data_IF_011888068354
#
_entry.id   IF_011888068354
#
_cell.length_a   1.000
_cell.length_b   1.000
_cell.length_c   1.000
_cell.angle_alpha   90.00
_cell.angle_beta   90.00
_cell.angle_gamma   90.00
#
_symmetry.space_group_name_H-M   'P 1'
#
loop_
_entity.id
_entity.type
_entity.pdbx_description
1 polymer ?
#
# COMPACT_ATOMS: atom_id res chain seq x y z
N UNK A 1 25.42 -2.13 -16.84
CA UNK A 1 25.35 -1.66 -16.88
C UNK A 1 24.89 -1.21 -15.87
N UNK A 2 24.86 -1.68 -16.48
CA UNK A 2 24.51 -1.63 -15.48
C UNK A 2 23.88 -0.93 -15.25
N UNK A 3 24.03 -0.58 -15.36
CA UNK A 3 24.04 -0.35 -14.50
C UNK A 3 23.06 0.24 -13.72
N UNK A 4 22.15 0.05 -14.06
CA UNK A 4 21.09 0.38 -13.61
C UNK A 4 20.46 -0.04 -12.02
N UNK A 5 21.09 -1.10 -11.99
CA UNK A 5 21.19 -1.81 -10.49
C UNK A 5 21.38 -0.59 -9.50
N UNK A 6 22.37 0.53 -9.28
CA UNK A 6 22.21 1.31 -8.49
C UNK A 6 21.49 2.27 -8.50
N UNK A 7 20.67 2.51 -9.49
CA UNK A 7 19.70 3.12 -9.05
C UNK A 7 18.22 2.79 -8.79
N UNK A 8 18.29 1.53 -9.11
CA UNK A 8 17.29 1.06 -8.60
C UNK A 8 17.50 0.79 -6.60
N UNK A 9 18.38 0.81 -6.40
CA UNK A 9 18.12 0.62 -5.13
C UNK A 9 18.41 2.37 -4.41
N UNK A 10 18.46 3.64 -5.30
CA UNK A 10 18.19 4.43 -4.47
C UNK A 10 17.09 4.89 -4.76
N UNK A 11 16.11 4.74 -5.66
CA UNK A 11 14.81 5.27 -4.64
C UNK A 11 13.64 4.25 -3.43
N UNK A 12 14.27 3.33 -3.23
CA UNK A 12 14.27 2.79 -2.46
C UNK A 12 15.10 3.28 -0.99
N UNK A 13 16.05 3.33 -0.82
CA UNK A 13 16.74 4.22 -0.29
C UNK A 13 16.05 5.62 0.21
N UNK A 14 15.73 6.12 -0.77
CA UNK A 14 14.90 7.50 -0.47
C UNK A 14 13.21 7.38 -0.15
N UNK A 15 12.51 6.27 0.09
CA UNK A 15 11.88 5.50 0.56
C UNK A 15 12.00 5.81 2.27
N UNK A 16 12.79 5.02 2.23
CA UNK A 16 13.49 5.22 3.86
C UNK A 16 13.72 6.63 4.33
N UNK A 17 13.90 7.19 3.61
CA UNK A 17 14.07 8.65 3.84
C UNK A 17 12.85 9.38 4.23
N UNK A 18 11.79 8.83 4.40
CA UNK A 18 10.37 9.18 4.83
C UNK A 18 9.66 9.73 2.89
N UNK A 19 10.31 9.74 2.57
CA UNK A 19 9.51 9.89 1.16
C UNK A 19 8.21 9.00 0.89
N UNK A 20 7.01 9.51 0.61
CA UNK A 20 5.56 8.48 0.36
C UNK A 20 5.79 7.92 -0.90
N UNK A 21 5.24 6.67 -1.21
CA UNK A 21 5.22 5.95 -2.59
C UNK A 21 3.62 5.74 -2.52
N UNK A 22 3.16 5.88 -4.02
CA UNK A 22 1.51 5.35 -4.09
C UNK A 22 1.37 4.58 -5.20
N UNK A 23 1.11 3.31 -4.89
CA UNK A 23 0.95 2.21 -5.97
C UNK A 23 -0.40 1.32 -6.11
N UNK A 24 -0.33 1.08 -7.10
CA UNK A 24 -2.09 0.14 -7.58
C UNK A 24 -1.46 -1.51 -6.88
N UNK A 25 -2.55 -1.91 -6.22
CA UNK A 25 -2.55 -3.49 -5.66
C UNK A 25 -3.79 -3.93 -5.62
N UNK A 26 -3.80 -5.71 -5.26
CA UNK A 26 -5.50 -5.87 -5.61
C UNK A 26 -4.98 -6.87 -4.13
N UNK A 27 -6.93 -6.45 -3.65
CA UNK A 27 -6.98 -7.09 -2.63
C UNK A 27 -6.78 -8.38 -2.61
N UNK A 28 -6.53 -9.17 -1.62
CA UNK A 28 -6.03 -10.67 -1.76
C UNK A 28 -6.48 -11.17 -0.47
N UNK A 29 -6.75 -10.41 0.53
CA UNK A 29 -7.39 -11.20 1.92
C UNK A 29 -7.01 -10.41 2.80
N UNK A 30 -7.65 -10.54 4.21
CA UNK A 30 -7.79 -10.00 5.57
C UNK A 30 -6.97 -10.08 6.19
N UNK A 31 -6.89 -8.96 7.31
CA UNK A 31 -5.83 -9.57 8.31
C UNK A 31 -6.87 -9.94 9.44
N UNK A 32 -7.06 -10.89 10.52
CA UNK A 32 -7.56 -10.69 11.87
C UNK A 32 -6.48 -10.67 12.94
N UNK A 33 -6.41 -9.84 13.76
CA UNK A 33 -5.26 -9.91 14.79
C UNK A 33 -5.60 -10.13 16.20
N UNK A 34 -5.93 -10.86 17.05
CA UNK A 34 -7.04 -10.86 18.26
C UNK A 34 -5.66 -9.97 19.45
N UNK A 35 -4.68 -9.66 18.79
CA UNK A 35 -3.88 -8.47 19.65
C UNK A 35 -3.49 -8.17 18.96
N UNK A 36 -3.61 -6.40 19.02
CA UNK A 36 -2.86 -5.72 18.25
C UNK A 36 -2.61 -4.25 18.73
N UNK A 37 -1.91 -2.96 18.68
CA UNK A 37 -1.71 -1.96 19.33
C UNK A 37 -3.13 -1.81 19.18
N UNK A 38 -3.67 -0.66 20.14
CA UNK A 38 -4.37 -0.14 20.73
C UNK A 38 -5.00 0.78 19.76
N UNK A 39 -4.59 1.65 19.22
CA UNK A 39 -4.58 2.39 18.23
C UNK A 39 -5.04 1.91 16.85
N UNK A 40 -4.77 1.06 16.81
CA UNK A 40 -5.81 0.06 15.49
C UNK A 40 -6.84 -0.90 15.44
N UNK A 41 -7.01 -1.17 16.69
CA UNK A 41 -8.57 -1.66 17.25
C UNK A 41 -9.74 -1.79 16.76
N UNK A 42 -10.23 -0.95 16.15
CA UNK A 42 -10.85 -0.95 15.27
C UNK A 42 -10.68 -0.59 13.43
N UNK A 43 -9.80 -0.58 13.27
CA UNK A 43 -8.99 -0.63 11.73
C UNK A 43 -9.11 -2.06 11.21
N UNK A 44 -9.77 -1.92 9.82
CA UNK A 44 -9.92 -2.94 9.05
C UNK A 44 -8.55 -3.04 8.16
N UNK A 45 -7.62 -4.46 8.81
CA UNK A 45 -6.24 -4.42 7.75
C UNK A 45 -6.60 -5.27 6.81
N UNK A 46 -6.17 -5.59 5.38
CA UNK A 46 -5.95 -6.50 4.35
C UNK A 46 -4.75 -6.30 4.18
N UNK A 47 -4.33 -7.61 3.55
CA UNK A 47 -3.61 -8.19 2.29
C UNK A 47 -3.55 -7.58 0.84
N UNK A 48 -2.77 -7.12 0.54
CA UNK A 48 -2.70 -6.70 -0.92
C UNK A 48 -1.08 -7.22 -1.53
N UNK A 49 -1.78 -7.06 -2.49
CA UNK A 49 -0.71 -7.93 -3.56
C UNK A 49 -0.58 -6.64 -4.62
N UNK A 50 0.97 -5.70 -4.78
CA UNK A 50 1.28 -4.97 -5.48
C UNK A 50 0.98 -5.43 -7.24
N UNK A 51 0.35 -5.13 -7.96
CA UNK A 51 0.37 -4.83 -9.22
C UNK A 51 0.69 -4.05 -10.47
N UNK A 52 0.67 -4.51 -11.57
CA UNK A 52 1.64 -3.54 -12.37
C UNK A 52 -0.01 -2.38 -13.26
N UNK A 53 0.16 -1.82 -14.02
CA UNK A 53 -1.00 -0.71 -14.77
C UNK A 53 -1.77 -2.12 -15.57
N UNK A 54 -0.98 -2.71 -16.43
CA UNK A 54 -1.80 -4.38 -16.60
C UNK A 54 -2.84 -5.28 -15.84
N UNK A 55 -2.34 -5.08 -14.81
CA UNK A 55 -3.05 -5.88 -13.96
C UNK A 55 -2.45 -7.08 -13.23
N UNK A 56 -1.38 -7.39 -13.69
CA UNK A 56 0.12 -8.44 -13.31
C UNK A 56 0.74 -8.25 -12.07
N UNK A 57 0.69 -9.42 -10.95
CA UNK A 57 1.30 -9.36 -9.93
C UNK A 57 2.88 -8.81 -10.05
N UNK A 58 3.26 -7.92 -9.32
CA UNK A 58 4.39 -7.04 -9.01
C UNK A 58 4.97 -6.73 -8.04
N UNK A 59 6.06 -7.68 -7.66
CA UNK A 59 6.20 -7.75 -5.85
C UNK A 59 5.15 -8.63 -4.41
N UNK A 60 5.94 -8.48 -3.65
CA UNK A 60 5.28 -9.47 -2.15
C UNK A 60 4.14 -8.61 -1.75
N UNK A 61 3.52 -9.36 -0.72
CA UNK A 61 2.13 -8.98 -0.33
C UNK A 61 2.87 -8.29 0.60
N UNK A 62 1.12 -7.09 0.96
CA UNK A 62 1.89 -6.05 2.20
C UNK A 62 0.99 -6.05 2.60
N UNK A 63 0.73 -5.89 3.93
CA UNK A 63 -0.51 -5.20 4.89
C UNK A 63 -0.65 -4.08 4.91
N UNK A 64 -2.35 -3.64 4.57
CA UNK A 64 -2.39 -2.24 4.98
C UNK A 64 -3.47 -1.51 5.71
N UNK A 65 -3.47 -0.93 6.30
CA UNK A 65 -4.96 -0.31 6.41
C UNK A 65 -5.87 0.58 5.72
N UNK A 66 -7.73 -0.20 5.67
CA UNK A 66 -8.43 0.23 5.04
C UNK A 66 -9.23 1.38 5.46
N UNK A 67 -9.53 2.71 4.40
CA UNK A 67 -9.71 3.47 4.91
C UNK A 67 -11.18 3.76 3.68
N UNK A 68 -11.13 2.85 2.63
CA UNK A 68 -12.61 2.97 1.59
C UNK A 68 -13.35 1.62 1.91
N UNK A 69 -12.69 0.88 2.56
CA UNK A 69 -14.07 0.15 2.62
C UNK A 69 -13.47 -1.07 1.67
N UNK A 70 -12.50 -1.00 0.97
CA UNK A 70 -12.52 -2.17 -0.18
C UNK A 70 -12.63 -3.46 0.12
N UNK A 71 -12.83 -4.38 -0.32
CA UNK A 71 -12.58 -5.92 -0.51
C UNK A 71 -12.41 -6.63 -1.17
N UNK A 72 -12.24 -8.19 -1.16
CA UNK A 72 -11.94 -8.74 -1.78
C UNK A 72 -11.73 -8.85 -3.19
N UNK A 73 -10.35 -8.83 -4.12
CA UNK A 73 -10.58 -8.74 -5.53
C UNK A 73 -10.70 -7.46 -6.06
N UNK A 74 -10.54 -6.34 -5.35
CA UNK A 74 -10.85 -5.28 -5.87
C UNK A 74 -9.57 -4.72 -5.93
N UNK A 75 -9.11 -3.56 -6.91
CA UNK A 75 -7.72 -2.89 -7.62
C UNK A 75 -7.98 -1.92 -6.51
N UNK A 76 -6.85 -1.35 -5.79
CA UNK A 76 -6.79 -0.18 -4.79
C UNK A 76 -5.62 0.48 -5.08
N UNK A 77 -5.62 1.80 -4.75
CA UNK A 77 -5.00 2.69 -4.61
C UNK A 77 -4.16 2.70 -3.02
N UNK A 78 -2.51 2.14 -2.89
CA UNK A 78 -2.00 2.64 -1.23
C UNK A 78 -1.13 3.20 -1.63
N UNK A 79 -1.01 3.96 -0.29
CA UNK A 79 0.15 5.32 0.04
C UNK A 79 0.64 4.93 0.91
N UNK A 80 2.08 4.73 1.14
CA UNK A 80 3.12 4.45 2.12
C UNK A 80 3.74 5.62 2.94
N UNK A 81 4.46 5.34 4.32
CA UNK A 81 4.98 6.47 4.62
C UNK A 81 4.23 6.75 5.60
N UNK A 82 4.45 8.01 5.79
CA UNK A 82 3.82 9.41 6.49
C UNK A 82 2.51 9.65 5.32
N UNK A 83 2.57 9.59 4.18
CA UNK A 83 0.96 10.05 3.42
C UNK A 83 -0.06 8.73 4.38
N UNK A 84 0.20 7.57 4.31
CA UNK A 84 -0.36 6.31 5.23
C UNK A 84 -0.91 6.71 6.41
N UNK A 85 -0.24 7.29 7.30
CA UNK A 85 -0.56 7.93 8.60
C UNK A 85 -1.76 8.76 8.42
N UNK A 86 -1.39 10.06 7.34
CA UNK A 86 -2.38 11.11 7.28
C UNK A 86 -3.27 10.45 6.80
N UNK A 87 -3.60 9.54 5.60
CA UNK A 87 -4.75 9.22 4.95
C UNK A 87 -5.64 8.43 6.18
N UNK A 88 -5.11 7.63 7.25
CA UNK A 88 -5.72 6.83 7.71
C UNK A 88 -6.19 7.60 9.03
N UNK A 89 -5.73 9.09 9.32
CA UNK A 89 -6.56 9.78 10.45
C UNK A 89 -5.72 9.40 12.01
N UNK A 90 -4.60 8.59 11.76
CA UNK A 90 -3.77 8.07 12.95
C UNK A 90 -2.58 8.59 12.73
N UNK A 91 -2.48 9.48 13.22
CA UNK A 91 -1.06 10.26 13.22
C UNK A 91 -0.30 9.63 14.01
N UNK A 92 -0.42 9.38 15.25
CA UNK A 92 0.81 8.36 15.89
C UNK A 92 0.73 6.79 15.95
N UNK A 93 -0.42 6.37 15.08
CA UNK A 93 -0.29 5.03 14.70
C UNK A 93 0.86 4.23 13.83
N UNK A 94 1.29 3.56 14.35
CA UNK A 94 2.07 2.66 13.88
C UNK A 94 1.67 2.22 12.28
N UNK A 95 1.38 3.05 11.14
CA UNK A 95 1.00 2.79 10.48
C UNK A 95 2.25 3.17 8.87
N UNK A 96 2.50 2.25 8.17
CA UNK A 96 3.12 2.89 6.69
C UNK A 96 2.14 2.72 5.73
N UNK A 97 1.47 1.63 6.10
CA UNK A 97 0.39 1.29 4.32
C UNK A 97 -1.12 1.85 4.60
N UNK A 98 -1.63 2.39 3.41
CA UNK A 98 -2.90 2.68 3.67
C UNK A 98 -3.50 2.43 2.89
N UNK A 99 -4.90 1.84 2.08
CA UNK A 99 -6.04 2.16 1.09
C UNK A 99 -6.41 2.84 1.16
N UNK A 100 -6.50 4.07 -0.05
CA UNK A 100 -6.82 5.28 0.09
C UNK A 100 -7.63 5.55 -1.07
N UNK A 101 -7.99 4.51 -2.13
CA UNK A 101 -8.71 4.48 -3.07
C UNK A 101 -9.48 3.43 -3.70
N UNK A 102 -10.68 3.06 -4.66
CA UNK A 102 -10.62 1.62 -5.46
C UNK A 102 -10.57 2.31 -6.59
N UNK A 103 -10.24 1.52 -7.25
CA UNK A 103 -9.88 1.73 -8.66
C UNK A 103 -10.74 1.08 -9.47
N UNK A 104 -11.63 1.96 -10.53
CA UNK A 104 -12.78 1.24 -11.07
C UNK A 104 -11.77 0.76 -13.10
N UNK A 105 -11.07 1.74 -12.75
CA UNK A 105 -10.26 1.69 -14.64
C UNK A 105 -8.79 2.60 -14.32
N UNK A 106 -7.93 1.65 -15.26
CA UNK A 106 -6.17 2.34 -15.57
C UNK A 106 -6.36 2.06 -16.75
N UNK A 107 -5.73 3.21 -17.51
CA UNK A 107 -5.76 3.41 -18.93
C UNK A 107 -3.86 3.83 -18.79
N UNK A 108 -3.37 3.07 -19.60
CA UNK A 108 -2.02 3.30 -20.30
C UNK A 108 -2.01 3.74 -21.39
N UNK A 109 -1.17 4.31 -21.97
CA UNK A 109 -1.00 4.85 -23.20
C UNK A 109 0.07 5.23 -23.57
N UNK A 110 1.02 4.07 -24.31
CA UNK A 110 2.70 3.99 -24.79
C UNK A 110 2.16 4.95 -26.09
#
# INVERSE_FOLDING_TARGET
MPNAEPFRHLPFAIGHLGLSLMILAKVVGTVVATRKDERLVSSKLLIARPIDPSGKPEGTYLVAIDTVDAGFGETVLIVSGSSARMASGLKDCPVDAAIVGIVDTVEVKD
#
